data_IF_265788515683
#
_entry.id   IF_265788515683
#
_cell.length_a   1.000
_cell.length_b   1.000
_cell.length_c   1.000
_cell.angle_alpha   90.00
_cell.angle_beta   90.00
_cell.angle_gamma   90.00
#
_symmetry.space_group_name_H-M   'P 1'
#
loop_
_entity.id
_entity.type
_entity.pdbx_description
1 polymer ?
#
# COMPACT_ATOMS: atom_id res chain seq x y z
N UNK A 1 -28.96 84.70 11.90
CA UNK A 1 -28.22 84.26 11.30
C UNK A 1 -27.56 82.99 11.86
N UNK A 2 -27.39 81.79 11.53
CA UNK A 2 -27.30 80.51 11.81
C UNK A 2 -25.70 79.82 11.54
N UNK A 3 -25.13 79.06 11.76
CA UNK A 3 -24.53 77.80 11.62
C UNK A 3 -24.30 76.81 12.93
N UNK A 4 -24.82 75.86 13.16
CA UNK A 4 -24.42 74.75 13.95
C UNK A 4 -23.82 73.95 12.91
N UNK A 5 -22.56 73.28 12.90
CA UNK A 5 -22.39 71.98 12.66
C UNK A 5 -22.69 70.71 13.28
N UNK A 6 -23.23 69.81 12.91
CA UNK A 6 -23.36 68.84 13.39
C UNK A 6 -22.44 67.49 12.72
N UNK A 7 -21.50 67.18 13.37
CA UNK A 7 -21.14 65.26 12.73
C UNK A 7 -21.99 64.33 12.19
N UNK A 8 -22.00 64.31 10.71
CA UNK A 8 -23.21 62.53 10.27
C UNK A 8 -22.25 61.73 10.51
N UNK A 9 -22.23 61.01 11.57
CA UNK A 9 -21.66 59.81 11.22
C UNK A 9 -22.44 59.11 9.72
N UNK A 10 -21.69 58.54 9.45
CA UNK A 10 -21.94 57.75 8.34
C UNK A 10 -21.93 56.31 8.59
N UNK A 11 -23.65 55.81 8.83
CA UNK A 11 -23.44 54.45 8.71
C UNK A 11 -22.97 53.17 7.73
N UNK A 12 -22.18 52.97 7.61
CA UNK A 12 -21.15 51.83 6.32
C UNK A 12 -21.64 50.86 6.61
N UNK A 13 -22.58 50.22 5.62
CA UNK A 13 -23.19 48.61 5.66
C UNK A 13 -22.37 47.90 5.74
N UNK A 14 -20.98 47.25 6.57
CA UNK A 14 -20.26 46.04 6.57
C UNK A 14 -21.04 44.86 5.90
N UNK A 15 -20.26 45.26 4.59
CA UNK A 15 -20.34 43.83 3.65
C UNK A 15 -19.31 43.07 4.19
N UNK A 16 -20.13 41.82 5.03
CA UNK A 16 -19.55 40.27 5.22
C UNK A 16 -18.47 40.22 4.29
N UNK A 17 -17.34 40.44 3.85
CA UNK A 17 -16.07 39.76 4.13
C UNK A 17 -16.27 38.24 4.35
N UNK A 18 -15.89 37.30 3.68
CA UNK A 18 -15.79 36.19 3.61
C UNK A 18 -14.60 36.14 4.72
N UNK A 19 -14.31 35.71 5.78
CA UNK A 19 -13.43 35.11 6.23
C UNK A 19 -12.09 33.95 5.44
N UNK A 20 -10.80 34.15 4.62
CA UNK A 20 -10.37 33.11 4.30
C UNK A 20 -10.71 31.89 5.51
N UNK A 21 -11.57 30.90 5.12
CA UNK A 21 -11.79 29.46 5.74
C UNK A 21 -10.02 29.03 5.95
N UNK A 22 -9.95 29.00 7.29
CA UNK A 22 -8.74 28.91 8.11
C UNK A 22 -8.73 27.00 7.45
N UNK A 23 -7.63 26.83 6.82
CA UNK A 23 -7.12 25.59 6.58
C UNK A 23 -6.85 24.67 8.02
N UNK A 24 -7.51 23.96 8.32
CA UNK A 24 -7.17 22.96 9.21
C UNK A 24 -5.65 22.68 9.85
N UNK A 25 -5.44 22.93 10.89
CA UNK A 25 -3.57 22.98 10.66
C UNK A 25 -3.48 21.49 10.76
N UNK A 26 -4.26 20.42 11.52
CA UNK A 26 -4.03 19.35 11.97
C UNK A 26 -5.51 18.50 11.70
N UNK A 27 -5.25 17.56 10.58
CA UNK A 27 -6.79 16.32 10.35
C UNK A 27 -6.84 15.43 11.66
N UNK A 28 -7.69 15.16 11.92
CA UNK A 28 -8.02 14.09 12.94
C UNK A 28 -7.39 12.60 12.85
N UNK A 29 -6.88 12.17 13.91
CA UNK A 29 -6.48 10.61 13.24
C UNK A 29 -7.11 9.94 12.21
N UNK A 30 -8.73 9.85 12.36
CA UNK A 30 -9.51 9.04 11.53
C UNK A 30 -9.55 9.77 10.21
N UNK A 31 -9.65 10.82 10.10
CA UNK A 31 -9.50 11.63 8.77
C UNK A 31 -8.21 11.74 8.07
N UNK A 32 -7.10 11.11 8.92
CA UNK A 32 -5.76 10.85 8.18
C UNK A 32 -5.64 9.55 7.58
N UNK A 33 -6.54 8.35 8.54
CA UNK A 33 -6.23 6.71 8.06
C UNK A 33 -7.34 7.14 6.88
N UNK A 34 -8.30 7.53 6.92
CA UNK A 34 -9.37 7.47 5.95
C UNK A 34 -8.34 7.84 4.49
N UNK A 35 -8.51 9.01 4.88
CA UNK A 35 -7.19 9.80 3.34
C UNK A 35 -6.36 8.67 2.82
N UNK A 36 -5.58 8.20 3.88
CA UNK A 36 -4.35 6.95 3.33
C UNK A 36 -5.08 5.83 2.71
N UNK A 37 -6.59 5.46 3.07
CA UNK A 37 -7.59 4.44 2.62
C UNK A 37 -8.09 4.91 1.37
N UNK A 38 -8.53 6.26 1.08
CA UNK A 38 -8.73 6.79 -0.08
C UNK A 38 -7.73 6.89 -1.08
N UNK A 39 -6.21 6.95 -0.49
CA UNK A 39 -5.43 6.99 -1.74
C UNK A 39 -5.25 5.71 -2.43
N UNK A 40 -5.29 4.48 -1.22
CA UNK A 40 -4.83 3.21 -1.41
C UNK A 40 -6.09 2.91 -2.33
N UNK A 41 -7.29 2.93 -2.07
CA UNK A 41 -8.91 2.70 -3.03
C UNK A 41 -8.83 3.27 -4.07
N UNK A 42 -8.60 4.56 -4.06
CA UNK A 42 -9.23 5.04 -5.61
C UNK A 42 -8.10 5.05 -6.65
N UNK A 43 -7.03 4.75 -6.07
CA UNK A 43 -5.36 5.17 -7.28
C UNK A 43 -5.49 7.52 -7.19
N UNK A 44 -6.27 8.09 -6.89
CA UNK A 44 -6.11 9.19 -6.64
C UNK A 44 -4.26 9.84 -6.59
N UNK A 45 -4.16 10.68 -7.47
CA UNK A 45 -3.39 11.59 -7.40
C UNK A 45 -3.58 12.48 -6.14
N UNK A 46 -2.18 12.66 -5.85
CA UNK A 46 -1.75 13.44 -4.16
C UNK A 46 -2.48 14.78 -4.74
N UNK A 47 -2.49 15.21 -5.88
CA UNK A 47 -2.93 16.66 -5.79
C UNK A 47 -5.05 16.52 -5.59
N UNK A 48 -5.27 15.70 -6.20
CA UNK A 48 -6.99 15.53 -5.80
C UNK A 48 -7.04 15.56 -4.70
N UNK A 49 -6.03 14.49 -3.80
CA UNK A 49 -6.29 14.13 -2.27
C UNK A 49 -6.06 15.39 -1.58
N UNK A 50 -5.21 16.25 -1.84
CA UNK A 50 -5.14 17.76 -1.46
C UNK A 50 -5.96 18.49 -2.09
N UNK A 51 -7.01 18.67 -2.58
CA UNK A 51 -8.07 19.14 -3.19
C UNK A 51 -9.36 18.65 -2.23
N UNK A 52 -9.34 17.55 -2.13
CA UNK A 52 -10.51 16.59 -1.47
C UNK A 52 -10.50 17.18 0.29
N UNK A 53 -9.72 17.07 0.51
CA UNK A 53 -8.97 17.35 1.78
C UNK A 53 -8.82 18.93 2.45
N UNK A 54 -8.76 19.87 1.75
CA UNK A 54 -8.30 21.18 1.74
C UNK A 54 -6.96 20.87 2.73
N UNK A 55 -5.98 20.05 2.31
CA UNK A 55 -4.94 19.66 2.87
C UNK A 55 -3.46 20.44 2.09
N UNK A 56 -2.35 21.12 2.49
CA UNK A 56 -1.16 21.37 1.48
C UNK A 56 -0.27 19.86 1.28
N UNK A 57 0.22 19.94 0.19
CA UNK A 57 0.94 18.53 -0.44
C UNK A 57 1.64 18.10 0.58
N UNK A 58 2.76 18.86 1.52
CA UNK A 58 3.41 18.74 2.38
C UNK A 58 2.91 17.99 3.62
N UNK A 59 1.54 18.28 3.72
CA UNK A 59 0.90 17.48 4.90
C UNK A 59 0.70 16.29 4.64
N UNK A 60 -0.29 15.81 3.29
CA UNK A 60 -0.73 15.00 2.18
C UNK A 60 0.58 14.05 2.54
N UNK A 61 1.37 14.79 1.95
CA UNK A 61 2.95 13.75 2.09
C UNK A 61 3.29 12.80 3.58
N UNK A 62 3.40 13.96 4.19
CA UNK A 62 3.08 13.18 5.32
C UNK A 62 2.51 12.22 6.38
N UNK A 63 1.67 12.54 5.87
CA UNK A 63 0.29 11.85 6.39
C UNK A 63 0.34 10.43 5.65
N UNK A 64 0.45 10.20 4.28
CA UNK A 64 0.82 8.94 3.26
C UNK A 64 2.17 8.29 3.95
N UNK A 65 3.10 8.41 4.68
CA UNK A 65 3.89 8.42 4.84
C UNK A 65 3.80 7.42 6.54
N UNK A 66 2.99 8.30 7.47
CA UNK A 66 3.05 8.43 8.73
C UNK A 66 2.15 6.98 8.09
N UNK A 67 0.96 7.01 7.57
CA UNK A 67 -0.13 5.69 8.16
C UNK A 67 -0.03 5.01 7.10
N UNK A 68 1.12 4.83 6.23
CA UNK A 68 2.05 3.63 6.15
C UNK A 68 2.97 2.86 6.68
N UNK A 69 3.60 3.63 7.74
CA UNK A 69 4.41 2.60 8.75
C UNK A 69 3.67 2.66 9.49
N UNK A 70 3.05 3.23 10.09
CA UNK A 70 1.80 2.54 11.23
C UNK A 70 1.23 1.26 10.72
N UNK A 71 0.69 1.63 9.76
CA UNK A 71 -0.09 -0.17 9.13
C UNK A 71 0.80 -1.33 8.78
N UNK A 72 2.10 -1.04 8.43
CA UNK A 72 3.06 -1.44 8.58
C UNK A 72 3.29 -2.19 9.50
N UNK A 73 3.79 -1.65 10.75
CA UNK A 73 4.02 -2.09 12.34
C UNK A 73 2.50 -2.65 12.82
N UNK A 74 1.25 -2.31 12.71
CA UNK A 74 -0.02 -2.92 13.18
C UNK A 74 -0.09 -4.16 12.25
N UNK A 75 -0.06 -4.43 10.92
CA UNK A 75 -0.28 -5.99 10.18
C UNK A 75 0.88 -6.54 10.41
N UNK A 76 2.30 -6.10 10.27
CA UNK A 76 3.49 -6.81 10.32
C UNK A 76 3.20 -7.55 12.13
N UNK A 77 2.90 -7.29 12.86
CA UNK A 77 2.12 -7.82 14.29
C UNK A 77 1.31 -8.87 14.12
N UNK A 78 0.45 -9.18 13.11
CA UNK A 78 -0.55 -10.23 12.56
C UNK A 78 0.09 -11.39 12.22
N UNK A 79 0.43 -12.26 12.85
CA UNK A 79 0.57 -13.97 12.48
C UNK A 79 -0.49 -14.09 11.68
N UNK A 80 -0.13 -14.19 9.64
CA UNK A 80 -0.91 -14.71 8.88
C UNK A 80 -0.23 -15.89 8.40
N UNK A 81 0.37 -16.13 9.04
CA UNK A 81 1.05 -18.09 8.13
C UNK A 81 -0.08 -19.08 9.00
N UNK A 82 -0.77 -19.66 8.06
CA UNK A 82 -2.05 -21.16 8.53
C UNK A 82 -1.25 -22.25 8.83
N UNK A 83 -1.31 -22.70 10.01
CA UNK A 83 -1.75 -24.00 9.88
C UNK A 83 -1.91 -25.28 9.00
N UNK A 84 -1.37 -25.96 8.80
CA UNK A 84 -2.15 -27.44 7.20
C UNK A 84 -3.57 -27.55 7.56
N UNK A 85 -3.50 -28.25 8.80
CA UNK A 85 -4.94 -28.45 9.51
C UNK A 85 -6.19 -27.15 8.66
N UNK A 86 -5.71 -26.17 9.39
CA UNK A 86 -7.23 -25.30 8.86
C UNK A 86 -6.99 -24.94 7.08
N UNK A 87 -5.66 -25.24 6.44
CA UNK A 87 -5.89 -24.94 5.01
C UNK A 87 -6.45 -25.83 4.33
N UNK A 88 -6.49 -26.97 5.04
CA UNK A 88 -7.35 -28.60 4.34
C UNK A 88 -8.64 -28.15 4.85
N UNK A 89 -9.00 -27.61 6.33
CA UNK A 89 -10.29 -27.23 6.23
C UNK A 89 -11.20 -26.86 5.49
N UNK A 90 -10.80 -25.44 5.02
CA UNK A 90 -11.67 -24.92 4.07
C UNK A 90 -10.60 -24.71 2.89
N UNK A 91 -10.32 -25.78 2.10
CA UNK A 91 -9.69 -26.07 0.73
C UNK A 91 -11.30 -26.35 -0.51
N UNK A 92 -10.85 -25.56 -1.46
CA UNK A 92 -11.86 -26.20 -2.56
C UNK A 92 -11.84 -27.07 -3.02
N UNK A 93 -13.37 -27.55 -3.03
CA UNK A 93 -13.27 -28.82 -4.14
C UNK A 93 -12.80 -29.04 -5.68
N UNK A 94 -12.31 -27.56 -6.20
CA UNK A 94 -11.52 -27.80 -7.24
C UNK A 94 -9.99 -28.04 -7.14
N UNK A 95 -9.63 -28.49 -5.48
CA UNK A 95 -8.18 -28.42 -4.87
C UNK A 95 -8.19 -30.00 -4.72
N UNK A 96 -9.03 -30.92 -5.01
CA UNK A 96 -9.16 -31.90 -4.89
C UNK A 96 -8.44 -33.03 -5.37
N UNK A 97 -8.14 -34.09 -5.10
CA UNK A 97 -6.77 -35.14 -5.53
C UNK A 97 -5.58 -34.96 -5.66
N UNK A 98 -4.72 -34.67 -6.25
CA UNK A 98 -3.58 -34.47 -6.46
C UNK A 98 -2.98 -33.50 -5.66
N UNK A 99 -3.96 -32.10 -5.84
CA UNK A 99 -3.27 -30.74 -5.37
C UNK A 99 -4.15 -30.85 -3.88
N UNK A 100 -4.53 -32.41 -3.34
CA UNK A 100 -5.70 -31.53 -1.57
C UNK A 100 -4.87 -31.35 -0.95
N UNK A 101 -3.15 -31.26 -1.13
CA UNK A 101 -2.59 -30.90 0.30
C UNK A 101 -1.37 -29.88 -0.24
N UNK A 102 -2.15 -28.73 -1.01
CA UNK A 102 -1.14 -27.88 -1.36
C UNK A 102 -1.79 -26.78 -0.17
N UNK A 103 -0.82 -25.92 0.90
CA UNK A 103 -0.50 -25.28 1.77
C UNK A 103 -0.54 -23.64 1.00
N UNK A 104 0.11 -23.63 0.28
CA UNK A 104 0.21 -22.25 -0.36
C UNK A 104 0.78 -22.28 -1.37
N UNK A 105 -0.05 -21.60 -2.47
CA UNK A 105 0.23 -20.59 -3.92
C UNK A 105 1.28 -19.32 -3.92
N UNK A 106 1.97 -19.88 -4.72
CA UNK A 106 3.20 -18.75 -4.47
C UNK A 106 3.21 -18.33 -5.44
N UNK A 107 3.23 -16.62 -5.55
CA UNK A 107 3.34 -15.66 -6.96
C UNK A 107 4.18 -14.40 -6.66
N UNK A 108 4.94 -14.14 -7.74
CA UNK A 108 5.65 -13.06 -7.69
C UNK A 108 4.73 -11.83 -7.87
N UNK A 109 4.38 -10.87 -7.13
CA UNK A 109 3.75 -9.55 -7.61
C UNK A 109 5.09 -7.92 -7.73
N UNK A 110 4.88 -8.01 -9.19
CA UNK A 110 5.65 -6.72 -9.65
C UNK A 110 5.04 -5.33 -9.46
N UNK A 111 5.74 -4.38 -8.65
CA UNK A 111 4.46 -2.66 -8.09
C UNK A 111 5.85 -1.97 -9.09
N UNK A 112 4.84 -1.27 -9.88
CA UNK A 112 5.49 0.39 -10.53
C UNK A 112 6.50 1.00 -9.11
N UNK A 113 7.02 1.68 -9.60
CA UNK A 113 7.90 2.79 -8.57
C UNK A 113 8.45 3.68 -9.58
N UNK A 114 8.59 5.13 -8.49
CA UNK A 114 9.16 5.97 -9.08
C UNK A 114 10.99 5.58 -10.07
N UNK A 115 11.21 6.20 -11.18
CA UNK A 115 12.03 6.21 -11.93
C UNK A 115 13.39 6.53 -10.81
N UNK A 116 14.52 5.85 -10.28
CA UNK A 116 15.44 6.64 -9.62
C UNK A 116 16.23 7.33 -10.17
N UNK A 117 16.92 8.84 -9.88
CA UNK A 117 17.89 9.18 -10.81
C UNK A 117 18.97 8.74 -10.83
N UNK A 118 19.37 8.16 -9.97
CA UNK A 118 20.94 6.76 -9.92
C UNK A 118 20.66 6.07 -11.34
N UNK A 119 21.42 5.77 -11.86
CA UNK A 119 22.01 4.63 -13.23
C UNK A 119 21.99 3.37 -12.45
N UNK A 120 22.65 3.29 -11.46
CA UNK A 120 23.12 2.06 -10.78
C UNK A 120 21.57 1.34 -10.37
N UNK A 121 20.90 2.01 -9.27
CA UNK A 121 19.68 1.70 -8.82
C UNK A 121 18.31 1.71 -9.59
N UNK A 122 18.31 2.72 -10.85
CA UNK A 122 17.55 2.13 -12.03
C UNK A 122 18.28 0.59 -12.72
N UNK A 123 18.77 0.75 -12.95
CA UNK A 123 19.45 -0.97 -13.47
C UNK A 123 18.84 -1.69 -12.37
N UNK A 124 18.96 -1.87 -11.40
CA UNK A 124 18.46 -2.81 -10.43
C UNK A 124 17.23 -2.99 -10.28
N UNK A 125 16.42 -1.96 -10.54
CA UNK A 125 14.82 -1.94 -9.78
C UNK A 125 14.41 -1.58 -11.36
N UNK A 126 15.34 -2.10 -12.66
CA UNK A 126 14.27 -2.41 -13.92
C UNK A 126 13.64 -3.46 -14.27
N UNK A 127 12.87 -3.59 -14.24
CA UNK A 127 12.32 -5.01 -14.89
C UNK A 127 12.10 -5.46 -16.42
N UNK A 128 12.93 -5.89 -16.96
CA UNK A 128 12.99 -6.16 -18.45
C UNK A 128 11.34 -6.15 -19.31
N UNK A 129 10.78 -7.43 -17.82
CA UNK A 129 9.60 -7.75 -18.75
C UNK A 129 8.48 -6.67 -18.55
N UNK A 130 8.22 -5.97 -17.70
CA UNK A 130 7.95 -4.79 -17.51
C UNK A 130 8.07 -3.41 -18.24
N UNK A 131 9.16 -3.24 -18.95
CA UNK A 131 9.63 -2.00 -19.31
C UNK A 131 9.70 -1.17 -18.66
N UNK A 132 9.76 -1.35 -17.26
CA UNK A 132 9.83 -0.25 -15.90
C UNK A 132 10.62 -0.42 -14.80
N UNK A 133 10.29 0.83 -13.83
CA UNK A 133 11.36 0.44 -12.65
C UNK A 133 9.87 -0.54 -11.87
N UNK A 134 10.52 -0.97 -10.97
CA UNK A 134 9.82 -2.33 -10.22
C UNK A 134 10.20 -2.44 -8.73
N UNK A 135 9.60 -2.74 -7.93
CA UNK A 135 10.02 -4.04 -6.96
C UNK A 135 9.15 -4.87 -6.80
N UNK A 136 9.12 -6.25 -7.18
CA UNK A 136 8.98 -7.46 -6.86
C UNK A 136 8.97 -7.66 -5.03
N UNK A 137 7.04 -8.18 -4.98
CA UNK A 137 7.11 -9.25 -3.78
C UNK A 137 6.79 -10.60 -3.78
N UNK A 138 7.33 -11.54 -3.33
CA UNK A 138 6.46 -13.00 -3.22
C UNK A 138 5.46 -13.07 -2.49
N UNK A 139 4.20 -13.18 -2.87
CA UNK A 139 3.12 -13.83 -1.84
C UNK A 139 2.46 -14.86 -1.99
N UNK A 140 2.14 -15.41 -0.86
CA UNK A 140 1.67 -16.95 -0.43
C UNK A 140 0.58 -16.41 -0.65
N UNK A 141 -0.52 -16.95 -1.06
CA UNK A 141 -2.04 -17.37 -0.93
C UNK A 141 -2.42 -18.96 -0.50
N UNK A 142 -3.17 -18.88 0.69
CA UNK A 142 -3.74 -20.28 0.47
C UNK A 142 -4.95 -20.78 -0.40
N UNK A 143 -5.15 -22.19 -1.16
CA UNK A 143 -6.08 -22.34 -1.64
C UNK A 143 -7.36 -22.07 -1.83
N UNK A 144 -8.08 -22.02 -0.44
CA UNK A 144 -9.20 -20.63 -0.49
C UNK A 144 -8.63 -18.76 -0.80
N UNK A 145 -8.18 -18.72 -1.03
CA UNK A 145 -7.62 -17.17 -1.33
C UNK A 145 -7.34 -16.46 0.05
N UNK A 146 -7.04 -17.06 1.22
CA UNK A 146 -6.55 -16.36 2.30
C UNK A 146 -5.11 -15.68 1.64
N UNK A 147 -4.65 -14.63 2.09
CA UNK A 147 -3.22 -14.14 2.10
C UNK A 147 -2.29 -14.71 3.16
N UNK A 148 -1.57 -15.58 3.03
CA UNK A 148 -0.47 -16.18 4.20
C UNK A 148 0.60 -15.98 4.48
N UNK A 149 1.27 -15.25 3.31
CA UNK A 149 2.71 -14.84 3.59
C UNK A 149 2.97 -13.53 1.79
N UNK A 150 3.76 -12.98 3.07
CA UNK A 150 4.41 -11.51 2.30
C UNK A 150 5.81 -11.28 2.54
N UNK A 151 6.66 -11.59 1.84
CA UNK A 151 7.99 -11.10 1.40
C UNK A 151 8.37 -9.75 1.50
N UNK A 152 10.05 -9.41 2.31
CA UNK A 152 10.05 -8.19 1.77
C UNK A 152 10.02 -8.09 0.18
N UNK A 153 10.42 -6.42 -0.02
CA UNK A 153 10.37 -5.86 -1.50
C UNK A 153 12.12 -6.47 -2.34
N UNK A 154 12.09 -6.77 -3.04
CA UNK A 154 13.31 -6.79 -4.23
C UNK A 154 13.47 -5.97 -5.23
N UNK A 155 14.46 -5.82 -6.15
CA UNK A 155 14.50 -5.26 -7.24
C UNK A 155 13.85 -5.55 -8.13
N UNK A 156 13.55 -4.97 -9.23
CA UNK A 156 12.27 -5.10 -10.32
C UNK A 156 13.30 -6.62 -11.10
N UNK A 157 14.88 -6.30 -11.21
CA UNK A 157 15.36 -7.09 -11.90
C UNK A 157 15.43 -8.55 -11.61
N UNK A 158 15.66 -8.45 -10.47
CA UNK A 158 15.95 -10.12 -9.44
C UNK A 158 14.71 -11.18 -10.05
N UNK A 159 15.62 -12.43 -9.95
CA UNK A 159 15.03 -13.68 -10.84
C UNK A 159 13.52 -14.00 -9.49
N UNK A 160 12.84 -14.64 -10.13
CA UNK A 160 11.64 -15.78 -9.06
C UNK A 160 12.27 -16.57 -8.05
N UNK A 161 13.46 -17.50 -8.90
CA UNK A 161 14.11 -18.34 -7.78
C UNK A 161 14.92 -17.65 -6.86
N UNK A 162 15.52 -16.80 -7.13
CA UNK A 162 16.36 -16.14 -6.05
C UNK A 162 15.47 -15.34 -4.81
N UNK A 163 14.46 -15.14 -5.51
CA UNK A 163 13.12 -14.60 -4.34
C UNK A 163 12.67 -15.30 -3.51
N UNK A 164 12.67 -16.50 -4.12
CA UNK A 164 12.36 -17.94 -3.61
C UNK A 164 13.28 -18.14 -2.39
N UNK A 165 14.68 -18.06 -2.91
CA UNK A 165 15.70 -18.24 -1.99
C UNK A 165 15.53 -17.40 -1.01
N UNK A 166 15.89 -16.43 -1.10
CA UNK A 166 16.12 -15.53 -0.20
C UNK A 166 14.42 -14.45 0.34
N UNK A 167 13.65 -14.94 0.04
CA UNK A 167 12.02 -14.66 0.62
C UNK A 167 12.09 -14.94 2.25
N UNK A 168 12.31 -15.88 2.36
CA UNK A 168 12.66 -16.74 3.99
C UNK A 168 11.35 -17.93 3.94
N UNK A 169 10.33 -17.75 3.10
CA UNK A 169 9.30 -18.84 2.70
C UNK A 169 9.80 -20.68 2.68
N UNK A 170 10.88 -20.76 2.72
CA UNK A 170 11.43 -22.13 2.88
C UNK A 170 11.24 -22.45 4.24
N UNK A 171 11.81 -21.80 5.29
CA UNK A 171 11.32 -22.00 6.74
C UNK A 171 10.07 -22.21 7.35
N UNK A 172 8.50 -21.76 6.88
CA UNK A 172 7.32 -22.34 6.61
C UNK A 172 6.99 -23.55 6.15
N UNK A 173 7.47 -23.54 5.40
CA UNK A 173 7.29 -24.83 4.24
C UNK A 173 7.59 -26.54 5.21
N UNK A 174 6.90 -26.81 5.55
CA UNK A 174 7.38 -28.11 6.08
C UNK A 174 7.83 -29.03 5.48
N UNK A 175 9.12 -29.86 5.80
CA UNK A 175 9.42 -31.01 5.12
C UNK A 175 8.95 -32.31 5.26
N UNK A 176 7.86 -32.17 4.13
CA UNK A 176 6.77 -33.57 4.14
C UNK A 176 7.63 -34.34 3.48
N UNK A 177 8.80 -34.93 3.83
CA UNK A 177 9.65 -36.07 3.47
C UNK A 177 9.21 -36.22 1.89
N UNK A 178 9.39 -35.72 1.06
CA UNK A 178 8.98 -36.20 -0.59
C UNK A 178 10.68 -36.12 -1.01
N UNK A 179 11.20 -37.38 -1.45
CA UNK A 179 12.18 -37.46 -2.60
C UNK A 179 11.18 -37.58 -3.44
N UNK A 180 11.22 -36.99 -4.74
CA UNK A 180 10.00 -36.72 -5.35
C UNK A 180 10.17 -35.41 -6.07
N UNK A 181 10.70 -34.95 -7.53
CA UNK A 181 11.10 -34.10 -7.79
C UNK A 181 9.49 -32.65 -8.54
N UNK A 182 9.42 -32.26 -7.98
CA UNK A 182 8.19 -31.79 -8.66
C UNK A 182 8.43 -29.92 -9.05
N UNK A 183 8.39 -29.75 -10.38
CA UNK A 183 9.13 -28.75 -11.29
C UNK A 183 8.59 -27.73 -10.37
N UNK A 184 9.50 -26.74 -10.02
CA UNK A 184 8.69 -25.47 -10.57
C UNK A 184 8.45 -25.12 -11.74
N UNK A 185 7.18 -24.74 -11.74
CA UNK A 185 6.61 -24.73 -13.39
C UNK A 185 6.56 -23.13 -14.24
N UNK A 186 7.96 -22.85 -14.80
CA UNK A 186 8.39 -21.57 -14.65
C UNK A 186 7.11 -21.72 -16.30
N UNK A 187 6.40 -20.33 -16.40
CA UNK A 187 5.83 -19.59 -17.00
C UNK A 187 6.27 -18.35 -17.18
#
# INVERSE_FOLDING_TARGET
MVRVTSSQKSLSTSTSTESPMNRPTKLLPIDELFLFLNYLATGCTQRELCHKFNIHRATESRILVSRSNFLYTLLGSVSIWMAPDRVRANCPTDFSGPYKNTQVILDCTEMRCQTPSSLLLQSEVFSAFKSHCTFKAFIGMSPHGALTFVSALFEGSISDKDIFRHSGISSLLTDDGCNGGQRVSDR
#
